data_IF_188551957222
#
_entry.id   IF_188551957222
#
_cell.length_a   1.000
_cell.length_b   1.000
_cell.length_c   1.000
_cell.angle_alpha   90.00
_cell.angle_beta   90.00
_cell.angle_gamma   90.00
#
_symmetry.space_group_name_H-M   'P 1'
#
loop_
_entity.id
_entity.type
_entity.pdbx_description
1 polymer ?
#
# COMPACT_ATOMS: atom_id res chain seq x y z
N UNK A 1 -6.67 11.26 -20.96
CA UNK A 1 -5.78 11.56 -19.81
C UNK A 1 -6.35 12.69 -18.87
N UNK A 2 -6.88 12.25 -17.63
CA UNK A 2 -7.31 13.15 -16.51
C UNK A 2 -6.28 13.59 -15.48
N UNK A 3 -5.89 14.85 -15.89
CA UNK A 3 -4.62 15.41 -15.27
C UNK A 3 -5.87 15.90 -13.64
N UNK A 4 -5.63 14.95 -12.86
CA UNK A 4 -5.56 15.35 -11.53
C UNK A 4 -4.81 16.20 -10.94
N UNK A 5 -4.57 17.64 -10.97
CA UNK A 5 -3.91 18.50 -10.10
C UNK A 5 -4.10 18.24 -8.56
N UNK A 6 -3.15 17.85 -7.45
CA UNK A 6 -3.10 18.12 -6.60
C UNK A 6 -2.84 19.64 -5.75
N UNK A 7 -2.66 20.28 -7.22
CA UNK A 7 -2.12 21.63 -7.18
C UNK A 7 -3.50 22.67 -7.49
N UNK A 8 -4.06 23.99 -6.45
CA UNK A 8 -5.09 24.64 -6.97
C UNK A 8 -4.04 26.23 -6.27
N UNK A 9 -4.49 26.95 -6.91
CA UNK A 9 -3.44 28.29 -7.32
C UNK A 9 -4.99 29.81 -6.98
N UNK A 10 -4.97 30.17 -5.68
CA UNK A 10 -6.11 31.08 -5.01
C UNK A 10 -5.64 32.35 -5.71
N UNK A 11 -6.79 33.48 -5.84
CA UNK A 11 -6.25 35.12 -6.61
C UNK A 11 -5.74 35.68 -5.68
N UNK A 12 -5.08 35.21 -4.71
CA UNK A 12 -4.13 36.29 -3.33
C UNK A 12 -2.96 35.52 -4.10
N UNK A 13 -2.47 34.67 -4.87
CA UNK A 13 -1.14 34.41 -5.25
C UNK A 13 -0.86 33.23 -3.97
N UNK A 14 -1.73 32.30 -3.12
CA UNK A 14 -1.49 31.38 -2.67
C UNK A 14 -1.82 29.82 -3.61
N UNK A 15 -0.90 29.41 -3.30
CA UNK A 15 -0.65 27.76 -4.03
C UNK A 15 -1.18 26.82 -2.63
N UNK A 16 -2.01 25.58 -3.24
CA UNK A 16 -2.46 25.11 -2.80
C UNK A 16 -2.05 23.19 -2.79
N UNK A 17 -1.37 22.45 -2.29
CA UNK A 17 -1.30 21.12 -2.44
C UNK A 17 -1.95 19.91 -1.73
N UNK A 18 -2.35 18.70 -1.75
CA UNK A 18 -3.01 18.14 -1.53
C UNK A 18 -2.71 16.75 -1.40
N UNK A 19 -2.13 16.10 -0.36
CA UNK A 19 -1.79 15.01 0.17
C UNK A 19 -3.02 14.05 0.75
N UNK A 20 -3.82 13.91 -0.14
CA UNK A 20 -4.72 13.10 0.04
C UNK A 20 -5.06 11.88 -0.15
N UNK A 21 -5.12 10.69 0.30
CA UNK A 21 -4.51 9.16 -0.15
C UNK A 21 -3.53 8.52 0.65
N UNK A 22 -3.62 7.56 0.12
CA UNK A 22 -2.00 6.88 0.80
C UNK A 22 -0.86 6.92 -0.06
N UNK A 23 0.24 6.87 0.37
CA UNK A 23 1.38 7.71 0.23
C UNK A 23 2.45 6.20 -0.45
N UNK A 24 2.87 6.58 -2.09
CA UNK A 24 3.62 5.54 -2.25
C UNK A 24 3.67 5.55 -4.12
N UNK A 25 4.20 5.34 -4.68
CA UNK A 25 4.51 5.35 -6.09
C UNK A 25 3.38 4.59 -6.68
N UNK A 26 2.69 4.03 -6.68
CA UNK A 26 1.44 3.91 -7.29
C UNK A 26 0.28 4.08 -6.45
N UNK A 27 -0.29 4.86 -5.58
CA UNK A 27 -1.13 5.15 -4.93
C UNK A 27 -1.45 6.68 -5.21
N UNK A 28 -2.33 7.49 -4.65
CA UNK A 28 -2.79 9.00 -5.08
C UNK A 28 -2.07 10.05 -4.77
N UNK A 29 -0.79 9.35 -3.49
CA UNK A 29 -0.14 10.65 -3.41
C UNK A 29 1.41 10.05 -3.86
N UNK A 30 2.20 10.39 -4.71
CA UNK A 30 3.00 10.03 -5.64
C UNK A 30 4.45 11.07 -5.53
N UNK A 31 5.31 10.12 -4.53
CA UNK A 31 6.57 11.15 -4.21
C UNK A 31 7.18 12.12 -6.13
N UNK A 32 7.14 12.08 -6.79
CA UNK A 32 7.81 12.44 -7.81
C UNK A 32 7.19 13.56 -8.35
N UNK A 33 5.11 12.97 -8.29
CA UNK A 33 4.44 14.20 -8.56
C UNK A 33 4.51 15.11 -7.45
N UNK A 34 4.24 14.67 -6.62
CA UNK A 34 3.98 15.76 -5.21
C UNK A 34 5.64 17.24 -5.83
N UNK A 35 6.50 16.29 -5.88
CA UNK A 35 7.85 16.68 -6.03
C UNK A 35 7.79 17.93 -7.36
N UNK A 36 7.09 17.80 -8.52
CA UNK A 36 6.88 18.04 -9.47
C UNK A 36 5.47 19.57 -8.96
N UNK A 37 4.57 19.09 -8.43
CA UNK A 37 3.69 20.20 -8.16
C UNK A 37 4.23 21.17 -7.52
N UNK A 38 5.34 20.90 -6.07
CA UNK A 38 5.78 21.59 -5.45
C UNK A 38 6.74 22.93 -6.55
N UNK A 39 7.29 22.42 -7.16
CA UNK A 39 8.44 22.69 -8.04
C UNK A 39 7.56 23.81 -9.08
N UNK A 40 6.37 23.78 -9.53
CA UNK A 40 5.11 24.40 -10.77
C UNK A 40 4.52 25.77 -9.24
N UNK A 41 3.88 25.27 -8.01
CA UNK A 41 3.67 26.11 -7.21
C UNK A 41 4.77 27.30 -6.55
N UNK A 42 5.60 26.53 -6.46
CA UNK A 42 7.22 27.57 -6.19
C UNK A 42 7.49 28.58 -7.38
N UNK A 43 6.95 28.23 -8.60
CA UNK A 43 7.17 29.37 -9.90
C UNK A 43 5.75 30.56 -9.79
N UNK A 44 5.13 30.31 -9.10
CA UNK A 44 3.96 31.18 -9.73
C UNK A 44 3.54 31.56 -8.27
N UNK A 45 3.86 31.28 -7.08
CA UNK A 45 3.25 31.34 -5.63
C UNK A 45 4.31 31.73 -4.90
N UNK A 46 4.28 32.60 -3.59
CA UNK A 46 5.01 32.55 -2.79
C UNK A 46 4.81 32.10 -1.62
N UNK A 47 3.72 31.63 -0.68
CA UNK A 47 3.18 31.01 0.06
C UNK A 47 2.54 30.03 -0.64
N UNK A 48 3.00 28.37 -0.23
CA UNK A 48 2.19 27.10 -0.41
C UNK A 48 1.40 26.79 0.97
N UNK A 49 0.45 26.57 0.33
CA UNK A 49 -0.69 25.45 1.45
C UNK A 49 -0.37 23.73 1.34
N UNK A 50 0.12 23.56 2.02
CA UNK A 50 0.22 21.55 2.31
C UNK A 50 -1.10 21.28 3.08
N UNK A 51 -2.02 20.49 2.31
CA UNK A 51 -2.90 20.57 3.21
C UNK A 51 -2.81 18.47 3.05
N UNK A 52 -3.05 18.40 4.27
CA UNK A 52 -2.87 16.30 4.62
C UNK A 52 -4.02 15.77 5.14
N UNK A 53 -4.54 14.84 4.57
CA UNK A 53 -5.65 13.98 4.67
C UNK A 53 -4.88 12.49 4.73
N UNK A 54 -4.25 11.73 5.01
CA UNK A 54 -3.90 10.58 4.64
C UNK A 54 -3.40 9.73 5.93
N UNK A 55 -3.48 8.24 5.82
CA UNK A 55 -3.15 7.27 6.58
C UNK A 55 -1.80 6.84 6.36
N UNK A 56 -1.32 7.57 6.13
CA UNK A 56 0.79 6.87 5.12
C UNK A 56 0.55 6.43 4.01
N UNK A 57 1.97 5.61 4.75
CA UNK A 57 2.22 4.65 3.37
C UNK A 57 3.26 4.46 3.46
N UNK A 58 4.10 4.09 1.83
CA UNK A 58 5.60 4.01 2.13
C UNK A 58 6.63 4.91 2.43
N UNK A 59 7.50 4.07 2.93
CA UNK A 59 8.51 5.47 4.00
C UNK A 59 9.30 5.77 2.78
N UNK A 60 10.02 5.42 1.74
CA UNK A 60 10.82 5.95 0.95
C UNK A 60 10.23 6.93 0.03
N UNK A 61 9.13 6.73 -0.30
CA UNK A 61 8.26 7.82 -0.90
C UNK A 61 7.91 8.76 0.28
N UNK A 62 7.50 9.08 1.05
CA UNK A 62 7.53 9.72 2.12
C UNK A 62 8.44 10.41 2.82
N UNK A 63 9.72 9.86 2.76
CA UNK A 63 10.84 10.40 2.99
C UNK A 63 11.02 11.75 1.76
N UNK A 64 10.47 11.13 0.42
CA UNK A 64 11.05 11.73 -0.63
C UNK A 64 9.95 13.39 -0.64
N UNK A 65 9.37 12.87 -0.23
CA UNK A 65 8.45 14.12 0.02
C UNK A 65 8.82 15.14 0.93
N UNK A 66 8.84 14.86 2.40
CA UNK A 66 9.14 15.42 3.37
C UNK A 66 10.10 16.00 2.91
N UNK A 67 12.04 15.90 2.18
CA UNK A 67 12.59 16.28 1.92
C UNK A 67 12.47 17.31 1.19
N UNK A 68 11.43 16.95 -0.08
CA UNK A 68 11.31 18.26 -0.68
C UNK A 68 10.46 19.47 -0.19
N UNK A 69 9.91 19.14 0.67
CA UNK A 69 8.91 19.94 1.25
C UNK A 69 10.02 20.92 2.46
N UNK A 70 10.79 20.36 3.44
CA UNK A 70 11.65 21.08 3.79
C UNK A 70 12.85 21.67 3.15
N UNK A 71 13.27 20.99 1.65
CA UNK A 71 14.22 22.30 1.32
C UNK A 71 13.72 23.27 0.57
N UNK A 72 12.79 23.45 0.74
CA UNK A 72 11.55 24.51 -0.49
C UNK A 72 11.76 25.55 0.59
N UNK A 73 11.79 27.01 -0.39
CA UNK A 73 12.32 28.25 -0.25
C UNK A 73 11.16 29.22 0.13
N UNK A 74 9.99 28.47 -0.44
CA UNK A 74 8.48 29.00 -0.23
C UNK A 74 8.21 29.31 1.09
N UNK A 75 7.46 30.36 1.35
CA UNK A 75 6.65 29.71 2.45
C UNK A 75 5.59 29.15 2.71
N UNK A 76 5.89 27.73 3.57
CA UNK A 76 4.79 26.77 2.75
C UNK A 76 4.06 26.93 4.93
N UNK A 77 3.16 26.54 4.46
CA UNK A 77 2.51 25.94 5.83
C UNK A 77 1.56 24.70 5.70
N UNK A 78 1.54 23.54 6.73
CA UNK A 78 1.05 22.40 6.86
C UNK A 78 -0.11 22.15 7.74
N UNK A 79 -1.22 21.99 7.11
CA UNK A 79 -3.02 21.66 7.68
C UNK A 79 -3.13 20.44 7.74
N UNK A 80 -3.55 19.50 8.67
CA UNK A 80 -3.73 18.51 9.08
C UNK A 80 -5.47 18.62 8.95
N UNK A 81 -6.13 18.13 7.86
CA UNK A 81 -7.84 18.48 7.75
C UNK A 81 -8.80 17.21 8.57
N UNK A 82 -8.05 15.82 8.35
CA UNK A 82 -8.84 15.12 9.05
C UNK A 82 -7.51 13.94 9.98
N UNK A 83 -6.85 13.22 8.77
CA UNK A 83 -5.81 12.53 9.92
C UNK A 83 -4.59 13.02 9.33
N UNK A 84 -3.60 13.00 9.59
CA UNK A 84 -1.91 12.24 9.18
C UNK A 84 -1.27 11.34 9.93
N UNK A 85 -1.17 10.26 9.80
CA UNK A 85 -1.21 8.96 10.09
C UNK A 85 0.05 8.63 9.37
N UNK A 86 1.06 7.49 10.68
CA UNK A 86 2.59 7.05 10.14
C UNK A 86 3.13 7.67 9.28
N UNK A 87 3.28 7.61 7.88
CA UNK A 87 4.58 8.47 7.28
C UNK A 87 3.61 9.56 6.86
N UNK A 88 2.33 10.04 6.93
CA UNK A 88 1.69 11.02 6.87
C UNK A 88 2.31 12.29 7.77
N UNK A 89 2.33 11.58 9.12
CA UNK A 89 2.89 12.36 10.70
C UNK A 89 4.12 12.90 10.56
N UNK A 90 5.12 11.91 9.55
CA UNK A 90 6.56 12.43 9.45
C UNK A 90 6.36 13.52 8.16
N UNK A 91 5.98 13.52 7.36
CA UNK A 91 5.97 14.47 6.13
C UNK A 91 5.06 15.93 6.65
N UNK A 92 4.73 15.93 7.60
CA UNK A 92 3.47 16.89 8.36
C UNK A 92 4.72 17.72 9.42
N UNK A 93 5.74 17.46 9.99
CA UNK A 93 6.98 17.14 10.49
C UNK A 93 8.04 17.82 9.87
N UNK A 94 8.06 18.29 8.77
CA UNK A 94 9.06 18.82 7.72
C UNK A 94 9.43 20.12 8.10
N UNK A 95 9.48 20.58 8.90
CA UNK A 95 9.99 21.52 9.79
C UNK A 95 9.60 22.80 9.55
N UNK A 96 8.50 23.13 8.90
CA UNK A 96 7.50 24.04 8.14
C UNK A 96 6.48 24.52 9.55
N UNK A 97 5.76 25.18 9.65
CA UNK A 97 4.53 25.46 10.82
C UNK A 97 3.39 24.53 10.24
N UNK A 98 3.37 24.18 11.65
CA UNK A 98 1.63 23.02 11.03
C UNK A 98 0.61 23.61 12.23
N UNK A 99 -0.07 23.15 11.58
CA UNK A 99 -2.09 23.56 12.06
C UNK A 99 -2.80 22.43 11.97
N UNK A 100 -3.49 22.45 12.72
CA UNK A 100 -4.39 20.68 13.00
C UNK A 100 -5.59 21.16 12.53
N UNK A 101 -6.54 20.84 11.91
CA UNK A 101 -8.35 21.26 12.46
C UNK A 101 -8.21 20.28 13.98
N UNK A 102 -9.36 21.15 14.50
CA UNK A 102 -9.63 20.57 15.79
C UNK A 102 -10.30 19.27 15.72
N UNK A 103 -10.70 18.39 15.06
CA UNK A 103 -11.36 17.32 14.92
C UNK A 103 -10.47 16.34 14.03
N UNK A 104 -9.29 16.79 14.00
CA UNK A 104 -8.14 15.98 13.33
C UNK A 104 -7.54 15.02 14.30
N UNK A 105 -6.88 14.26 13.45
CA UNK A 105 -5.73 12.88 14.59
C UNK A 105 -4.51 13.20 13.55
N UNK A 106 -3.67 13.13 14.63
CA UNK A 106 -2.35 12.52 14.53
C UNK A 106 -2.37 11.15 14.83
N UNK A 107 -1.44 10.28 14.29
CA UNK A 107 -1.06 8.95 14.46
C UNK A 107 0.63 8.85 13.91
N UNK A 108 1.04 8.17 15.41
CA UNK A 108 2.38 7.57 15.50
C UNK A 108 2.82 6.38 15.68
N UNK A 109 3.66 5.35 15.34
CA UNK A 109 3.79 4.07 15.53
C UNK A 109 5.23 3.68 14.63
N UNK A 110 5.73 2.64 15.33
CA UNK A 110 6.76 2.01 15.25
C UNK A 110 6.83 1.46 13.33
N UNK A 111 8.07 1.51 12.40
CA UNK A 111 7.79 1.31 11.46
C UNK A 111 7.69 -0.35 10.83
N UNK A 112 6.76 -0.68 10.23
CA UNK A 112 6.10 -1.83 9.91
C UNK A 112 6.29 -2.49 8.35
N UNK A 113 6.72 -3.76 8.39
CA UNK A 113 7.19 -3.87 6.94
C UNK A 113 7.69 -5.83 7.00
N UNK A 114 7.61 -6.30 5.87
CA UNK A 114 7.73 -8.24 5.84
C UNK A 114 8.38 -8.09 4.54
N UNK A 115 8.93 -9.47 4.63
CA UNK A 115 10.33 -9.66 4.00
C UNK A 115 9.96 -11.32 4.09
N UNK A 116 10.34 -11.71 3.15
CA UNK A 116 10.22 -13.34 2.44
C UNK A 116 11.63 -13.72 2.24
N UNK A 117 12.27 -14.69 3.16
CA UNK A 117 13.50 -15.43 2.72
C UNK A 117 14.72 -16.24 3.55
N UNK A 118 15.71 -16.75 3.38
CA UNK A 118 15.91 -17.13 4.37
C UNK A 118 16.41 -16.75 6.21
N UNK A 119 17.12 -17.33 6.51
CA UNK A 119 17.78 -16.13 8.43
C UNK A 119 18.23 -14.76 7.86
N UNK A 120 19.41 -15.08 7.03
CA UNK A 120 20.06 -13.98 6.51
C UNK A 120 19.03 -12.89 5.62
N UNK A 121 18.34 -13.51 4.58
CA UNK A 121 17.23 -12.08 4.34
C UNK A 121 16.98 -11.51 5.16
N UNK A 122 15.46 -12.47 6.20
CA UNK A 122 14.96 -11.88 7.79
C UNK A 122 15.78 -10.61 8.57
N UNK A 123 16.88 -11.37 8.87
CA UNK A 123 17.80 -10.43 9.45
C UNK A 123 18.30 -9.08 9.03
N UNK A 124 18.36 -9.20 7.61
CA UNK A 124 18.68 -7.35 6.65
C UNK A 124 17.41 -7.02 6.69
N UNK A 125 16.25 -7.35 6.56
CA UNK A 125 15.09 -6.58 6.78
C UNK A 125 15.01 -5.91 8.31
N UNK A 126 15.30 -6.55 9.30
CA UNK A 126 15.13 -6.34 10.42
C UNK A 126 16.38 -4.97 10.61
N UNK A 127 17.67 -5.21 10.12
CA UNK A 127 18.14 -4.18 10.27
C UNK A 127 18.06 -3.10 9.29
N UNK A 128 17.02 -3.41 8.46
CA UNK A 128 16.47 -2.31 7.98
C UNK A 128 15.54 -1.54 8.38
N UNK A 129 14.57 -2.11 8.85
CA UNK A 129 13.16 -1.48 9.47
C UNK A 129 13.97 -0.95 10.72
N UNK A 130 14.79 -1.16 11.27
CA UNK A 130 15.66 -0.92 13.00
C UNK A 130 16.62 0.36 12.01
N UNK A 131 16.93 0.98 11.11
CA UNK A 131 17.56 1.65 10.31
C UNK A 131 16.86 2.74 10.07
N UNK A 132 15.29 2.78 9.11
CA UNK A 132 14.59 3.56 9.21
C UNK A 132 13.91 4.22 10.82
N UNK A 133 13.35 3.39 11.77
CA UNK A 133 13.06 4.27 12.70
C UNK A 133 14.20 4.89 13.73
N UNK A 134 15.71 4.93 13.35
CA UNK A 134 16.59 5.44 13.70
C UNK A 134 16.52 6.90 12.70
N UNK A 135 16.23 7.03 11.43
CA UNK A 135 16.22 8.21 10.92
C UNK A 135 14.84 8.74 10.90
N UNK A 136 13.34 8.31 11.10
CA UNK A 136 12.28 8.89 11.41
C UNK A 136 12.10 9.34 12.82
N UNK A 137 12.72 8.70 13.76
CA UNK A 137 12.72 8.97 15.39
C UNK A 137 13.69 10.28 15.58
N UNK A 138 14.61 10.38 14.72
CA UNK A 138 15.42 11.55 14.53
C UNK A 138 14.62 13.28 14.16
N UNK A 139 13.77 12.47 13.40
CA UNK A 139 12.32 13.72 12.75
C UNK A 139 11.68 14.17 13.97
N UNK A 140 10.62 13.58 14.85
CA UNK A 140 10.30 13.43 15.75
C UNK A 140 11.08 13.65 16.85
N UNK A 141 12.32 13.76 17.17
CA UNK A 141 13.53 14.35 18.46
C UNK A 141 13.25 15.76 17.99
N UNK A 142 13.89 16.05 17.02
CA UNK A 142 14.50 17.22 16.32
C UNK A 142 12.99 18.36 16.78
N UNK A 143 11.78 17.85 16.44
CA UNK A 143 10.44 18.24 16.94
C UNK A 143 10.18 18.32 18.15
N UNK A 144 10.08 17.86 18.93
CA UNK A 144 9.64 17.36 20.31
C UNK A 144 10.85 17.97 21.13
N UNK A 145 11.87 17.84 20.86
CA UNK A 145 13.49 18.82 21.58
C UNK A 145 13.58 17.27 22.44
N UNK A 146 13.60 16.19 22.19
CA UNK A 146 13.39 14.93 22.86
C UNK A 146 14.48 14.42 22.36
N UNK A 147 15.29 13.42 22.95
CA UNK A 147 16.16 12.33 22.63
C UNK A 147 15.72 11.47 21.22
N UNK A 148 16.34 11.01 20.61
CA UNK A 148 15.65 9.60 19.86
C UNK A 148 15.23 8.35 20.34
N UNK A 149 15.87 8.30 21.31
CA UNK A 149 15.92 7.04 22.11
C UNK A 149 14.86 7.04 22.94
N UNK A 150 14.15 8.43 23.91
CA UNK A 150 13.16 8.91 24.13
C UNK A 150 11.85 8.23 22.98
N UNK A 151 12.58 9.02 21.97
CA UNK A 151 11.09 8.91 20.97
C UNK A 151 10.91 7.35 20.94
N UNK A 152 11.92 6.74 20.34
CA UNK A 152 11.19 5.16 20.11
C UNK A 152 11.03 4.74 21.53
N UNK A 153 11.09 5.03 22.30
CA UNK A 153 10.55 4.38 23.89
C UNK A 153 9.24 4.79 24.48
N UNK A 154 8.86 5.64 23.07
CA UNK A 154 7.35 6.65 23.52
C UNK A 154 6.32 6.19 22.57
N UNK A 155 7.04 6.32 21.18
CA UNK A 155 6.16 6.53 19.88
C UNK A 155 6.34 5.26 18.85
N UNK A 156 7.45 4.37 19.72
CA UNK A 156 7.57 3.21 18.25
C UNK A 156 8.53 1.37 19.52
N UNK A 157 6.93 2.32 20.47
CA UNK A 157 7.22 0.70 21.20
C UNK A 157 6.26 -0.73 20.81
N UNK A 158 5.86 -0.33 19.10
CA UNK A 158 4.54 -1.53 18.99
C UNK A 158 3.35 -1.25 18.69
N UNK A 159 3.00 -0.02 19.73
CA UNK A 159 1.69 0.07 19.75
C UNK A 159 1.62 1.61 18.86
N UNK A 160 -0.14 2.08 18.12
CA UNK A 160 -0.73 3.09 17.70
C UNK A 160 -0.78 4.09 18.63
N UNK A 161 0.10 5.61 18.57
CA UNK A 161 -0.12 6.48 19.41
C UNK A 161 -1.37 7.60 18.42
N UNK A 162 -2.00 7.49 19.20
CA UNK A 162 -3.50 8.54 18.45
C UNK A 162 -3.54 9.60 19.08
N UNK A 163 -3.42 10.91 18.57
CA UNK A 163 -3.34 12.13 19.30
C UNK A 163 -4.48 12.97 18.66
N UNK A 164 -5.37 13.29 19.47
CA UNK A 164 -6.21 14.67 19.10
C UNK A 164 -5.16 15.82 19.02
N UNK A 165 -5.94 16.84 18.41
CA UNK A 165 -5.60 18.21 17.89
C UNK A 165 -4.42 19.39 19.31
N UNK A 166 -5.42 18.98 20.51
CA UNK A 166 -5.73 19.23 21.66
C UNK A 166 -3.90 18.51 21.99
N UNK A 167 -4.12 17.29 22.16
CA UNK A 167 -2.55 16.39 22.77
C UNK A 167 -1.41 17.02 21.93
N UNK A 168 -1.79 17.01 20.40
CA UNK A 168 -0.48 17.05 19.42
C UNK A 168 -0.25 18.70 19.89
N UNK A 169 -0.97 19.98 20.26
CA UNK A 169 -0.56 20.77 20.60
C UNK A 169 -0.03 21.16 22.01
N UNK A 170 -0.54 20.78 22.83
CA UNK A 170 0.02 20.11 24.02
C UNK A 170 1.31 19.41 24.10
N UNK A 171 1.89 18.86 23.32
CA UNK A 171 2.77 17.78 22.60
C UNK A 171 3.52 18.60 22.05
N UNK A 172 3.64 19.72 21.56
CA UNK A 172 4.52 20.00 20.89
C UNK A 172 4.82 19.87 19.23
N UNK A 173 3.74 18.78 18.69
CA UNK A 173 3.61 18.20 17.53
C UNK A 173 3.42 19.02 16.74
N UNK A 174 2.45 20.46 17.09
CA UNK A 174 1.58 21.39 15.66
C UNK A 174 1.88 22.51 16.61
N UNK A 175 1.53 23.57 15.98
CA UNK A 175 2.17 24.92 16.47
C UNK A 175 0.82 25.50 16.67
N UNK A 176 -0.41 25.06 15.80
CA UNK A 176 -1.76 25.82 16.12
C UNK A 176 -3.16 24.86 16.10
N UNK A 177 -4.13 25.33 16.20
CA UNK A 177 -5.32 24.59 16.02
C UNK A 177 -6.31 25.90 15.14
N UNK A 178 -6.46 25.46 14.03
CA UNK A 178 -7.38 26.37 13.27
C UNK A 178 -8.79 25.99 13.35
N UNK A 179 -9.77 26.23 13.69
CA UNK A 179 -11.49 26.26 14.08
C UNK A 179 -11.81 25.76 12.00
N UNK A 180 -11.84 24.79 11.58
CA UNK A 180 -13.07 24.33 11.03
C UNK A 180 -13.94 24.94 11.16
N UNK A 181 -15.02 25.55 10.82
CA UNK A 181 -16.68 25.46 11.14
C UNK A 181 -17.05 24.77 11.41
N UNK A 182 -17.61 24.06 12.16
CA UNK A 182 -18.41 23.14 12.68
C UNK A 182 -18.95 22.26 12.42
N UNK A 183 -18.41 20.65 11.63
CA UNK A 183 -19.15 20.00 11.05
C UNK A 183 -20.17 19.86 11.90
N UNK A 184 -21.96 19.65 11.41
CA UNK A 184 -22.50 19.04 12.02
C UNK A 184 -22.94 17.81 12.81
N UNK A 185 -22.70 17.50 14.10
CA UNK A 185 -22.35 16.92 14.63
C UNK A 185 -22.94 14.94 14.24
N UNK A 186 -24.12 15.41 13.41
CA UNK A 186 -24.73 13.98 12.49
C UNK A 186 -24.65 14.24 10.87
N UNK A 187 -23.34 14.95 10.27
CA UNK A 187 -22.96 14.70 9.44
C UNK A 187 -22.71 13.39 8.99
N UNK A 188 -22.84 13.28 7.84
CA UNK A 188 -22.44 11.72 7.23
C UNK A 188 -21.31 11.85 6.59
N UNK A 189 -20.06 10.55 6.63
CA UNK A 189 -18.96 10.72 6.02
C UNK A 189 -18.62 11.43 4.40
N UNK A 190 -19.94 10.87 3.86
CA UNK A 190 -19.70 12.23 2.21
C UNK A 190 -20.18 12.67 2.25
N UNK A 191 -21.17 13.92 3.75
CA UNK A 191 -21.12 14.80 4.12
C UNK A 191 -19.82 15.57 4.68
N UNK A 192 -18.87 15.21 5.15
CA UNK A 192 -17.88 15.76 6.19
C UNK A 192 -16.98 15.68 4.97
N UNK A 193 -17.05 14.93 3.78
CA UNK A 193 -15.89 15.10 2.33
C UNK A 193 -16.59 16.01 1.48
N UNK A 194 -17.62 16.24 1.23
CA UNK A 194 -18.04 17.12 0.50
C UNK A 194 -17.96 18.76 1.03
N UNK A 195 -17.88 19.13 2.60
CA UNK A 195 -17.73 20.43 3.27
C UNK A 195 -16.77 20.37 2.57
N UNK A 196 -15.52 19.86 3.70
CA UNK A 196 -14.08 19.70 2.98
C UNK A 196 -13.74 20.08 1.52
N UNK A 197 -13.93 19.46 0.73
CA UNK A 197 -14.26 19.83 -0.70
C UNK A 197 -14.73 21.25 -1.23
N UNK A 198 -15.80 21.53 -0.57
CA UNK A 198 -16.10 22.90 -0.70
C UNK A 198 -15.71 24.13 0.00
N UNK A 199 -15.04 23.83 1.09
CA UNK A 199 -14.35 24.57 1.45
C UNK A 199 -12.83 24.88 0.91
N UNK A 200 -12.18 23.91 0.06
CA UNK A 200 -11.03 24.13 -0.54
C UNK A 200 -11.54 24.56 -2.06
N UNK A 201 -12.51 24.72 -2.42
CA UNK A 201 -13.29 25.61 -3.60
C UNK A 201 -13.40 26.93 -2.53
N UNK A 202 -12.94 27.96 -2.98
CA UNK A 202 -12.96 29.78 -2.69
C UNK A 202 -14.23 29.46 -2.58
N UNK A 203 -14.76 30.95 -1.37
CA UNK A 203 -16.21 31.41 -1.30
C UNK A 203 -16.54 31.45 -2.42
N UNK A 204 -17.57 31.31 -3.15
CA UNK A 204 -18.08 31.57 -4.70
C UNK A 204 -18.94 32.79 -4.37
N UNK A 205 -17.64 34.22 -5.42
CA UNK A 205 -18.53 35.37 -5.23
C UNK A 205 -19.38 35.01 -5.47
N UNK A 206 -20.68 35.79 -4.45
CA UNK A 206 -21.98 35.51 -4.61
C UNK A 206 -22.29 35.65 -6.11
N UNK A 207 -23.45 34.57 -6.51
CA UNK A 207 -24.10 34.37 -7.77
C UNK A 207 -24.73 34.99 -8.60
N UNK A 208 -24.63 36.14 -7.34
CA UNK A 208 -25.54 37.58 -8.47
C UNK A 208 -24.58 38.32 -9.35
N UNK A 209 -23.31 37.75 -9.35
CA UNK A 209 -22.72 38.68 -9.97
C UNK A 209 -21.91 37.90 -11.19
N UNK A 210 -21.89 37.00 -11.21
CA UNK A 210 -21.19 35.94 -12.67
C UNK A 210 -21.80 36.69 -13.96
N UNK A 211 -20.83 37.02 -14.80
CA UNK A 211 -21.34 37.08 -16.12
C UNK A 211 -21.53 36.15 -17.12
N UNK A 212 -22.36 36.01 -17.98
CA UNK A 212 -22.20 34.76 -18.84
C UNK A 212 -20.37 34.71 -19.61
N UNK A 213 -20.17 36.22 -19.62
CA UNK A 213 -18.81 35.87 -20.54
C UNK A 213 -17.51 35.21 -20.11
N UNK A 214 -18.01 35.43 -18.37
CA UNK A 214 -16.73 34.66 -17.22
C UNK A 214 -17.10 33.17 -17.30
N UNK A 215 -17.91 32.91 -17.02
CA UNK A 215 -18.57 31.45 -17.39
C UNK A 215 -17.90 30.98 -18.63
N UNK A 216 -17.72 31.66 -20.10
CA UNK A 216 -17.47 31.00 -20.99
C UNK A 216 -16.25 30.97 -21.25
N UNK A 217 -15.41 31.71 -20.43
CA UNK A 217 -13.72 31.62 -20.28
C UNK A 217 -13.39 30.02 -19.93
N UNK A 218 -14.38 29.21 -19.37
CA UNK A 218 -14.08 27.82 -18.59
C UNK A 218 -14.24 26.88 -20.08
N UNK A 219 -13.72 26.11 -20.07
CA UNK A 219 -13.65 25.41 -21.47
C UNK A 219 -14.54 24.16 -21.89
N UNK A 220 -15.81 24.25 -20.64
CA UNK A 220 -16.80 23.22 -21.10
C UNK A 220 -17.89 24.19 -21.32
N UNK A 221 -17.89 25.60 -20.99
CA UNK A 221 -19.01 26.34 -21.17
C UNK A 221 -18.79 27.07 -22.16
N UNK A 222 -17.66 26.93 -22.84
CA UNK A 222 -17.38 28.12 -24.26
C UNK A 222 -18.29 27.92 -25.15
N UNK A 223 -19.07 27.43 -25.48
CA UNK A 223 -19.95 27.30 -26.63
C UNK A 223 -21.13 27.35 -25.98
N UNK A 224 -21.57 27.56 -24.62
CA UNK A 224 -23.06 28.43 -24.06
C UNK A 224 -23.55 29.76 -25.13
N UNK A 225 -24.54 29.69 -24.98
CA UNK A 225 -25.27 30.97 -26.10
C UNK A 225 -25.95 32.09 -25.24
N UNK A 226 -26.27 31.13 -23.62
CA UNK A 226 -27.47 31.55 -23.24
C UNK A 226 -26.65 31.21 -21.73
N UNK A 227 -27.70 31.64 -20.52
CA UNK A 227 -27.86 30.78 -19.08
C UNK A 227 -28.40 30.20 -19.20
N UNK A 228 -29.49 29.45 -19.74
CA UNK A 228 -29.94 28.48 -19.98
C UNK A 228 -29.01 27.33 -20.32
N UNK A 229 -28.68 27.76 -21.19
CA UNK A 229 -27.33 26.50 -21.55
C UNK A 229 -26.33 26.16 -20.29
N UNK A 230 -25.70 27.07 -19.72
CA UNK A 230 -24.96 27.20 -18.65
C UNK A 230 -25.65 26.19 -17.77
N UNK A 231 -27.03 26.35 -17.72
CA UNK A 231 -28.14 25.42 -16.57
C UNK A 231 -27.98 23.80 -16.95
N UNK A 232 -28.51 24.11 -18.09
CA UNK A 232 -29.11 22.82 -18.59
C UNK A 232 -27.34 22.19 -18.74
N UNK A 233 -26.31 22.57 -18.76
CA UNK A 233 -24.66 21.67 -18.56
C UNK A 233 -24.46 21.61 -17.22
N UNK A 234 -24.77 22.52 -16.43
CA UNK A 234 -24.77 21.96 -14.95
C UNK A 234 -25.34 21.44 -14.77
N UNK A 235 -26.32 20.72 -14.64
CA UNK A 235 -27.63 19.80 -14.12
C UNK A 235 -26.91 18.54 -14.73
N UNK A 236 -27.07 18.38 -16.18
CA UNK A 236 -26.03 17.22 -17.06
C UNK A 236 -24.72 16.96 -15.75
N UNK A 237 -23.87 17.78 -15.38
CA UNK A 237 -22.52 17.32 -15.10
C UNK A 237 -23.04 17.28 -13.16
N UNK A 238 -24.36 17.43 -12.78
CA UNK A 238 -24.53 17.08 -11.34
C UNK A 238 -25.23 15.33 -11.48
N UNK A 239 -25.88 15.34 -12.71
CA UNK A 239 -26.24 14.09 -12.88
C UNK A 239 -24.89 12.91 -13.06
N UNK A 240 -23.60 13.66 -13.93
CA UNK A 240 -22.70 12.48 -13.65
C UNK A 240 -21.77 12.54 -12.48
N UNK A 241 -21.56 13.86 -11.59
CA UNK A 241 -21.17 13.49 -10.44
C UNK A 241 -22.18 12.85 -9.35
N UNK A 242 -23.48 13.02 -9.67
CA UNK A 242 -24.07 11.61 -8.61
C UNK A 242 -23.73 10.72 -9.45
N UNK A 243 -23.06 10.07 -10.28
CA UNK A 243 -23.05 8.30 -10.89
C UNK A 243 -21.15 8.28 -10.12
N UNK A 244 -20.84 9.30 -9.89
CA UNK A 244 -19.31 8.41 -9.32
C UNK A 244 -19.39 8.11 -8.14
N UNK A 245 -20.08 8.18 -7.13
CA UNK A 245 -19.90 7.39 -5.88
C UNK A 245 -20.25 5.64 -6.26
N UNK A 246 -21.37 5.78 -7.11
CA UNK A 246 -21.69 4.30 -7.73
C UNK A 246 -20.81 3.63 -8.60
N UNK A 247 -19.92 3.88 -9.15
CA UNK A 247 -19.11 3.60 -10.02
C UNK A 247 -17.99 3.24 -9.25
N UNK A 248 -17.13 4.02 -8.29
CA UNK A 248 -16.34 3.73 -7.58
C UNK A 248 -16.75 2.88 -6.62
N UNK A 249 -18.39 2.77 -5.90
CA UNK A 249 -18.14 1.32 -5.61
C UNK A 249 -18.26 -0.19 -6.12
N UNK A 250 -18.83 0.34 -7.49
CA UNK A 250 -18.84 -0.77 -8.47
C UNK A 250 -16.79 -1.04 -8.62
N UNK A 251 -16.59 -0.72 -8.70
CA UNK A 251 -14.84 -0.56 -9.24
C UNK A 251 -14.46 -1.04 -7.71
N UNK A 252 -14.92 -0.68 -6.64
CA UNK A 252 -14.15 -1.49 -5.29
C UNK A 252 -14.62 -2.63 -5.27
N UNK A 253 -15.78 -3.28 -5.56
CA UNK A 253 -16.34 -4.68 -5.25
C UNK A 253 -15.76 -5.17 -6.74
N UNK A 254 -15.48 -4.67 -8.26
CA UNK A 254 -15.11 -5.72 -8.79
C UNK A 254 -13.57 -6.25 -8.56
N UNK A 255 -12.32 -4.75 -7.82
CA UNK A 255 -11.41 -5.01 -7.47
C UNK A 255 -11.53 -6.27 -6.43
N UNK A 256 -11.87 -6.25 -5.41
CA UNK A 256 -11.98 -7.55 -4.46
C UNK A 256 -12.96 -8.78 -5.01
N UNK A 257 -13.06 -8.64 -5.91
CA UNK A 257 -13.75 -9.89 -6.68
C UNK A 257 -12.55 -10.50 -7.75
N UNK A 258 -12.15 -9.46 -8.13
CA UNK A 258 -10.63 -9.69 -8.99
C UNK A 258 -9.67 -10.33 -8.18
N UNK A 259 -9.50 -9.70 -6.82
CA UNK A 259 -8.62 -10.50 -5.93
C UNK A 259 -8.76 -11.75 -5.88
N UNK A 260 -10.56 -12.44 -5.10
CA UNK A 260 -10.78 -13.07 -4.67
C UNK A 260 -10.46 -14.85 -5.87
N UNK A 261 -10.45 -13.65 -7.28
CA UNK A 261 -10.60 -14.79 -8.45
C UNK A 261 -8.63 -14.96 -8.53
N UNK A 262 -7.78 -14.13 -8.02
CA UNK A 262 -6.55 -14.69 -8.27
C UNK A 262 -5.76 -15.28 -6.89
N UNK A 263 -6.48 -14.81 -6.03
CA UNK A 263 -6.03 -15.99 -5.17
C UNK A 263 -6.64 -17.15 -4.90
N UNK A 264 -7.53 -17.61 -5.42
CA UNK A 264 -8.48 -18.94 -5.84
C UNK A 264 -7.82 -19.58 -7.36
N UNK A 265 -6.87 -18.71 -8.23
CA UNK A 265 -5.98 -19.36 -8.82
C UNK A 265 -4.48 -19.67 -8.31
N UNK A 266 -4.35 -19.01 -8.00
CA UNK A 266 -3.12 -19.55 -7.46
C UNK A 266 -3.01 -20.75 -6.03
N UNK A 267 -3.82 -20.76 -5.81
CA UNK A 267 -4.23 -21.75 -4.64
C UNK A 267 -4.35 -23.46 -5.53
N UNK A 268 -5.21 -22.99 -6.70
CA UNK A 268 -5.13 -24.24 -7.14
C UNK A 268 -3.67 -24.40 -8.01
N UNK A 269 -3.18 -23.32 -8.82
CA UNK A 269 -1.92 -24.05 -9.06
C UNK A 269 -1.06 -24.30 -8.23
N UNK A 270 -0.99 -23.77 -7.40
CA UNK A 270 0.26 -24.61 -6.08
C UNK A 270 -0.37 -25.86 -6.16
N UNK A 271 -1.83 -26.45 -5.41
CA UNK A 271 -2.27 -27.48 -5.42
C UNK A 271 -2.19 -28.32 -6.44
N UNK A 272 -2.39 -28.01 -7.55
CA UNK A 272 -1.71 -28.67 -9.12
C UNK A 272 -0.25 -29.15 -8.90
N UNK A 273 0.65 -27.76 -8.93
CA UNK A 273 2.04 -28.24 -8.67
C UNK A 273 2.72 -29.49 -7.99
N UNK A 274 1.81 -29.46 -6.29
CA UNK A 274 2.03 -30.08 -5.20
C UNK A 274 1.80 -31.86 -5.61
N UNK A 275 0.22 -31.91 -5.88
CA UNK A 275 0.07 -33.15 -6.84
C UNK A 275 0.68 -33.66 -8.00
N UNK A 276 1.67 -32.83 -8.89
CA UNK A 276 2.59 -33.29 -9.70
C UNK A 276 4.38 -34.01 -9.09
N UNK A 277 4.44 -33.12 -8.15
CA UNK A 277 5.43 -33.44 -6.97
C UNK A 277 5.65 -34.63 -6.61
N UNK A 278 3.91 -34.95 -5.82
CA UNK A 278 4.14 -36.11 -4.60
C UNK A 278 3.79 -37.05 -6.11
N UNK A 279 3.31 -37.13 -7.05
CA UNK A 279 3.42 -38.06 -8.06
C UNK A 279 5.01 -38.59 -8.29
N UNK A 280 5.30 -37.78 -8.70
CA UNK A 280 6.50 -37.43 -9.67
C UNK A 280 7.91 -38.21 -8.41
N UNK A 281 7.66 -38.17 -6.79
CA UNK A 281 8.27 -38.49 -5.87
C UNK A 281 7.92 -39.81 -5.31
N UNK A 282 5.85 -40.31 -5.44
CA UNK A 282 5.42 -41.61 -5.37
C UNK A 282 6.13 -43.07 -5.95
N UNK A 283 5.98 -42.37 -7.72
CA UNK A 283 6.71 -42.69 -8.75
C UNK A 283 8.79 -43.42 -8.69
N UNK A 284 9.43 -42.40 -7.97
CA UNK A 284 10.68 -42.67 -7.75
C UNK A 284 11.22 -41.59 -8.87
N UNK A 285 10.85 -40.73 -9.69
CA UNK A 285 11.45 -40.01 -10.37
C UNK A 285 12.53 -38.78 -9.56
N UNK A 286 11.78 -38.46 -8.53
CA UNK A 286 12.47 -37.49 -7.08
C UNK A 286 12.45 -37.79 -6.02
N UNK A 287 13.18 -37.40 -5.34
CA UNK A 287 13.53 -37.73 -3.92
C UNK A 287 12.99 -36.20 -3.05
N UNK A 288 12.95 -37.03 -1.70
CA UNK A 288 13.32 -35.72 -0.94
C UNK A 288 14.05 -34.74 -0.76
N UNK A 289 15.23 -34.84 -1.89
CA UNK A 289 16.83 -34.31 -1.95
C UNK A 289 16.39 -33.32 -2.96
N UNK A 290 16.01 -33.74 -4.51
CA UNK A 290 15.86 -33.09 -5.45
C UNK A 290 14.24 -32.37 -5.52
N UNK A 291 13.53 -33.00 -4.49
CA UNK A 291 12.12 -32.39 -4.51
C UNK A 291 11.74 -30.53 -4.88
N UNK A 292 13.14 -29.81 -4.01
CA UNK A 292 12.69 -28.71 -3.97
C UNK A 292 13.36 -27.66 -4.91
N UNK A 293 14.46 -28.39 -5.86
CA UNK A 293 14.52 -28.39 -7.09
C UNK A 293 13.95 -27.72 -8.30
N UNK A 294 12.71 -28.76 -8.12
CA UNK A 294 11.51 -29.10 -8.82
C UNK A 294 10.66 -28.16 -8.37
N UNK A 295 10.06 -27.93 -7.36
CA UNK A 295 9.03 -26.86 -6.93
C UNK A 295 9.72 -25.68 -7.26
N UNK A 296 10.60 -25.17 -7.26
CA UNK A 296 11.40 -23.78 -7.29
C UNK A 296 11.56 -23.65 -9.14
N UNK A 297 11.67 -24.99 -10.05
CA UNK A 297 11.00 -24.93 -11.40
C UNK A 297 9.98 -24.74 -11.65
N UNK A 298 9.10 -25.60 -11.31
CA UNK A 298 8.04 -25.49 -11.57
C UNK A 298 7.21 -23.96 -11.05
N UNK A 299 7.49 -23.36 -10.00
CA UNK A 299 7.36 -22.32 -9.91
C UNK A 299 7.69 -20.95 -10.69
N UNK A 300 8.51 -21.17 -11.12
CA UNK A 300 9.57 -20.23 -12.31
C UNK A 300 9.18 -20.06 -13.76
N UNK A 301 8.90 -21.42 -14.03
CA UNK A 301 8.35 -21.93 -15.70
C UNK A 301 7.80 -22.90 -15.31
N UNK A 302 6.47 -23.22 -15.39
CA UNK A 302 5.66 -24.45 -15.04
C UNK A 302 5.52 -25.57 -16.31
N UNK A 303 6.02 -24.86 -17.77
CA UNK A 303 5.94 -26.01 -18.95
C UNK A 303 7.74 -26.53 -18.86
N UNK A 304 8.51 -25.55 -18.26
CA UNK A 304 9.58 -26.53 -18.89
C UNK A 304 9.82 -27.61 -17.56
N UNK A 305 9.48 -27.18 -16.43
CA UNK A 305 9.24 -27.87 -15.02
C UNK A 305 7.90 -29.06 -15.28
N UNK A 306 7.15 -29.11 -16.13
CA UNK A 306 6.14 -30.47 -16.44
C UNK A 306 7.24 -31.14 -16.91
N UNK A 307 7.68 -30.95 -18.03
CA UNK A 307 8.45 -31.60 -19.36
C UNK A 307 9.87 -31.72 -18.53
N UNK A 308 10.47 -31.45 -17.87
CA UNK A 308 11.58 -31.74 -17.23
C UNK A 308 11.37 -33.14 -15.85
N UNK A 309 9.91 -33.13 -15.50
CA UNK A 309 9.75 -34.36 -14.59
C UNK A 309 9.34 -35.63 -15.36
N UNK A 310 8.61 -35.10 -16.40
CA UNK A 310 8.24 -36.18 -17.62
C UNK A 310 9.34 -37.01 -18.11
N UNK A 311 10.35 -36.57 -18.31
CA UNK A 311 11.48 -37.15 -18.86
C UNK A 311 12.47 -37.78 -18.02
N UNK A 312 12.12 -37.53 -16.20
CA UNK A 312 12.79 -38.48 -15.50
C UNK A 312 12.04 -39.88 -16.17
N UNK A 313 13.08 -40.75 -15.47
CA UNK A 313 12.83 -42.39 -15.53
C UNK A 313 12.26 -42.96 -14.40
N UNK A 314 11.20 -43.61 -14.32
CA UNK A 314 10.46 -43.88 -13.34
C UNK A 314 11.52 -45.54 -13.06
N UNK A 315 11.83 -44.94 -11.33
CA UNK A 315 12.12 -46.07 -10.78
C UNK A 315 11.55 -47.17 -11.10
N UNK A 316 11.88 -48.50 -11.41
CA UNK A 316 11.14 -49.43 -10.35
C UNK A 316 11.54 -50.09 -9.56
N UNK A 317 10.29 -50.26 -8.35
CA UNK A 317 10.25 -50.71 -7.23
C UNK A 317 10.87 -52.36 -7.49
N UNK A 318 12.13 -52.65 -7.22
CA UNK A 318 12.64 -54.17 -7.19
C UNK A 318 11.96 -55.20 -6.67
N UNK A 319 10.95 -54.44 -5.59
CA UNK A 319 10.01 -55.22 -4.82
C UNK A 319 8.81 -56.11 -5.47
N UNK A 320 8.67 -55.68 -7.21
CA UNK A 320 7.29 -56.03 -7.75
C UNK A 320 8.29 -57.05 -8.98
N UNK A 321 8.92 -57.05 -9.51
CA UNK A 321 10.29 -58.11 -10.35
C UNK A 321 10.59 -58.96 -9.11
N UNK A 322 10.44 -59.03 -7.78
CA UNK A 322 10.25 -60.73 -7.54
C UNK A 322 9.09 -60.77 -7.43
N UNK A 323 8.64 -61.99 -8.38
CA UNK A 323 8.00 -63.24 -8.27
C UNK A 323 8.67 -64.11 -7.61
N UNK A 324 8.35 -64.09 -6.10
CA UNK A 324 7.74 -65.31 -5.43
C UNK A 324 6.81 -66.66 -6.51
N UNK A 325 7.56 -67.22 -6.84
CA UNK A 325 7.26 -68.41 -7.41
C UNK A 325 5.58 -69.01 -6.19
N UNK A 326 4.76 -68.86 -6.34
CA UNK A 326 3.71 -69.79 -5.45
C UNK A 326 4.90 -70.94 -5.18
N UNK A 327 4.85 -71.65 -3.81
CA UNK A 327 4.60 -72.77 -3.33
C UNK A 327 4.93 -74.51 -4.56
N UNK A 328 6.49 -74.76 -4.56
CA UNK A 328 6.64 -76.22 -4.55
C UNK A 328 7.95 -76.65 -4.90
N UNK A 329 8.94 -75.88 -4.98
CA UNK A 329 10.38 -76.38 -4.39
C UNK A 329 10.85 -75.45 -3.48
N UNK A 330 11.30 -76.22 -3.18
CA UNK A 330 12.26 -75.97 -1.67
C UNK A 330 13.73 -75.40 -1.85
N UNK A 331 13.82 -73.75 -1.53
CA UNK A 331 14.85 -72.73 -1.94
C UNK A 331 15.84 -73.53 -1.93
N UNK A 332 17.12 -73.39 -2.40
CA UNK A 332 18.51 -73.82 -2.54
C UNK A 332 18.65 -73.70 -1.12
N UNK A 333 18.75 -72.61 -0.40
CA UNK A 333 19.06 -72.09 1.13
C UNK A 333 18.48 -72.86 1.89
N UNK A 334 16.82 -73.53 2.23
CA UNK A 334 15.87 -74.72 2.88
C UNK A 334 17.40 -76.23 2.71
N UNK A 335 17.12 -75.88 1.52
CA UNK A 335 17.72 -77.14 0.93
C UNK A 335 19.07 -77.63 1.89
N UNK A 336 19.82 -76.56 1.80
CA UNK A 336 21.27 -76.71 2.61
C UNK A 336 21.28 -76.70 3.84
N UNK A 337 20.36 -75.57 4.37
CA UNK A 337 20.02 -75.89 5.59
C UNK A 337 19.54 -77.35 6.15
N UNK A 338 18.73 -78.09 5.57
CA UNK A 338 18.56 -79.29 6.26
C UNK A 338 19.63 -79.99 5.89
N UNK A 339 20.34 -80.02 4.72
CA UNK A 339 21.61 -80.92 4.72
C UNK A 339 23.02 -80.90 5.95
N UNK A 340 22.95 -79.44 6.21
CA UNK A 340 23.89 -78.76 7.78
C UNK A 340 23.18 -79.66 8.85
N UNK A 341 21.57 -79.35 9.17
CA UNK A 341 20.96 -80.27 10.22
C UNK A 341 21.24 -81.79 9.96
N UNK A 342 21.47 -82.41 8.93
CA UNK A 342 21.45 -84.23 9.08
C UNK A 342 22.42 -84.08 9.08
N UNK A 343 23.93 -83.39 8.88
CA UNK A 343 25.17 -83.79 9.05
C UNK A 343 25.55 -83.36 10.44
N UNK A 344 24.66 -83.07 11.24
CA UNK A 344 25.21 -82.48 12.47
C UNK A 344 24.45 -83.72 13.58
N UNK A 345 23.59 -84.43 12.92
CA UNK A 345 22.66 -85.65 13.56
C UNK A 345 23.78 -86.73 14.22
N UNK A 346 24.69 -86.64 13.04
CA UNK A 346 25.29 -87.97 12.93
C UNK A 346 26.50 -87.45 13.68
#
# INVERSE_FOLDING_TARGET
MSRFFNITTSDDGTSTIFLYGDIGDYTEVQSGRIAQELMEAERVSRRIHVRINSNGGEVYSGIAIFNALRHSQADIRIYVDGIAASMASVIALCGKPVEMSKYARLMLHSVSGGCYGNKQDLQRCMEEIESLEGSLSEIYAERLGMSKEEVKQTYFDGEDHWLTAKEALDLGFIDDIYDADPVPADSTPAQIYTLFNNRLVEPQKNREDMNLEDVKKRPRFKDCASDADVFRLMDQLEEEAGKVPILTKENTDLKAKVKTYEDKAEAEDLAARKQLLDAAEQDGRIDATTRPIYENLLANDRENGEKALAQLPVKRRVMEDLHLEPDGEESPWNRRMREIKDKRKK
#
